data_IF_899992497648
#
_entry.id   IF_899992497648
#
_cell.length_a   1.000
_cell.length_b   1.000
_cell.length_c   1.000
_cell.angle_alpha   90.00
_cell.angle_beta   90.00
_cell.angle_gamma   90.00
#
_symmetry.space_group_name_H-M   'P 1'
#
loop_
_entity.id
_entity.type
_entity.pdbx_description
1 polymer ?
#
# COMPACT_ATOMS: atom_id res chain seq x y z
N UNK A 1 9.35 1.57 9.84
CA UNK A 1 10.13 2.83 9.34
C UNK A 1 11.98 2.69 9.21
N UNK A 2 12.85 2.08 8.02
CA UNK A 2 13.54 1.69 8.44
C UNK A 2 14.71 3.18 8.55
N UNK A 3 15.28 3.43 9.68
CA UNK A 3 15.56 4.66 10.01
C UNK A 3 17.20 5.32 9.32
N UNK A 4 17.81 4.25 9.24
CA UNK A 4 18.71 4.42 8.18
C UNK A 4 18.91 5.17 6.65
N UNK A 5 17.88 5.06 6.24
CA UNK A 5 17.39 5.27 4.51
C UNK A 5 16.21 5.61 3.97
N UNK A 6 15.50 5.65 5.14
CA UNK A 6 13.87 6.56 5.14
C UNK A 6 13.15 5.08 4.40
N UNK A 7 13.46 3.83 4.02
CA UNK A 7 12.85 2.76 3.48
C UNK A 7 11.73 1.49 4.44
N UNK A 8 10.23 2.39 3.55
CA UNK A 8 9.23 1.26 4.34
C UNK A 8 9.17 -0.01 4.41
N UNK A 9 9.23 -0.84 4.91
CA UNK A 9 8.87 -2.23 4.96
C UNK A 9 7.42 -2.29 5.41
N UNK A 10 6.25 -2.66 4.55
CA UNK A 10 4.82 -2.29 4.74
C UNK A 10 4.17 -3.51 4.74
N UNK A 11 4.96 -5.06 4.23
CA UNK A 11 4.13 -6.25 4.10
C UNK A 11 3.40 -6.07 3.02
N UNK A 12 2.08 -6.37 3.31
CA UNK A 12 0.70 -6.18 2.64
C UNK A 12 -0.30 -5.04 2.86
N UNK A 13 0.45 -4.30 3.33
CA UNK A 13 -0.61 -2.89 3.65
C UNK A 13 -0.79 -2.10 2.67
N UNK A 14 0.03 -2.25 2.00
CA UNK A 14 0.25 -2.26 0.21
C UNK A 14 0.68 -3.29 -0.51
N UNK A 15 0.17 -3.12 -1.93
CA UNK A 15 1.06 -4.42 -2.95
C UNK A 15 1.40 -3.58 -4.10
N UNK A 16 1.90 -4.06 -5.14
CA UNK A 16 2.36 -3.22 -6.04
C UNK A 16 2.52 -4.42 -7.54
N UNK A 17 2.52 -5.30 -7.04
CA UNK A 17 2.24 -6.60 -7.97
C UNK A 17 0.70 -6.22 -8.52
N UNK A 18 0.62 -6.28 -10.14
CA UNK A 18 -0.54 -5.74 -10.95
C UNK A 18 -0.63 -4.03 -10.58
N UNK A 19 -0.05 -3.61 -9.80
CA UNK A 19 0.11 -2.16 -9.74
C UNK A 19 -0.50 -1.61 -8.35
N UNK A 20 -0.43 -0.69 -7.86
CA UNK A 20 -0.08 -0.35 -6.37
C UNK A 20 -1.46 0.02 -5.81
N UNK A 21 -1.77 -1.01 -4.61
CA UNK A 21 -2.99 -0.82 -4.49
C UNK A 21 -2.46 -1.11 -2.35
N UNK A 22 -4.09 -0.31 -1.45
CA UNK A 22 -3.79 -0.61 0.04
C UNK A 22 -4.80 -1.98 0.28
N UNK A 23 -4.05 -2.83 0.92
CA UNK A 23 -5.03 -4.31 1.40
C UNK A 23 -6.39 -3.93 1.21
N UNK A 24 -7.15 -4.95 0.90
CA UNK A 24 -8.62 -4.93 0.09
C UNK A 24 -9.58 -3.91 -0.74
N UNK A 25 -8.49 -3.45 -1.18
CA UNK A 25 -8.69 -2.98 -2.88
C UNK A 25 -8.38 -4.16 -3.75
N UNK A 26 -9.50 -4.84 -4.66
CA UNK A 26 -9.45 -5.40 -5.42
C UNK A 26 -8.42 -4.98 -6.63
N UNK A 27 -7.62 -6.13 -7.58
CA UNK A 27 -6.62 -5.85 -8.68
C UNK A 27 -7.05 -6.52 -9.64
N UNK A 28 -7.61 -6.62 -10.49
CA UNK A 28 -7.69 -8.08 -11.55
C UNK A 28 -6.38 -8.33 -11.68
N UNK A 29 -5.23 -8.11 -12.06
CA UNK A 29 -4.13 -9.12 -11.95
C UNK A 29 -3.32 -9.47 -10.80
N UNK A 30 -3.93 -9.14 -9.35
CA UNK A 30 -3.18 -9.73 -8.24
C UNK A 30 -4.68 -9.56 -6.58
N UNK A 31 -5.48 -10.37 -6.81
CA UNK A 31 -6.92 -10.04 -6.67
C UNK A 31 -6.44 -10.39 -5.04
N UNK A 32 -5.92 -11.37 -4.36
CA UNK A 32 -5.41 -12.34 -3.02
C UNK A 32 -5.66 -10.67 -2.11
N UNK A 33 -4.99 -10.07 -1.84
CA UNK A 33 -4.79 -9.11 -0.63
C UNK A 33 -6.10 -8.33 -0.81
N UNK A 34 -6.88 -7.88 -1.86
CA UNK A 34 -8.24 -7.09 -1.77
C UNK A 34 -9.50 -8.41 -1.66
N UNK A 35 -9.51 -9.43 -1.61
CA UNK A 35 -10.44 -10.54 -0.94
C UNK A 35 -9.70 -11.13 0.31
N UNK A 36 -8.71 -11.73 0.65
CA UNK A 36 -8.13 -11.69 2.47
C UNK A 36 -8.32 -10.39 3.73
N UNK A 37 -8.42 -9.54 2.94
CA UNK A 37 -8.56 -8.06 3.78
C UNK A 37 -9.87 -8.02 5.05
N UNK A 38 -9.79 -8.41 6.17
CA UNK A 38 -10.41 -8.49 6.93
C UNK A 38 -11.75 -7.20 7.53
N UNK A 39 -10.98 -5.97 7.29
CA UNK A 39 -11.46 -5.20 6.94
C UNK A 39 -11.12 -3.22 6.76
N UNK A 40 -11.42 -3.28 5.65
CA UNK A 40 -11.00 -2.28 4.54
C UNK A 40 -11.03 -0.84 5.29
N UNK A 41 -11.75 -0.33 6.20
CA UNK A 41 -11.25 0.44 7.38
C UNK A 41 -10.02 1.07 7.79
N UNK A 42 -9.97 -0.13 8.76
CA UNK A 42 -8.17 -0.26 9.36
C UNK A 42 -7.52 -0.19 7.95
N UNK A 43 -7.50 -1.16 7.15
CA UNK A 43 -6.09 -0.84 6.27
C UNK A 43 -6.19 0.10 5.40
N UNK A 44 -7.27 0.84 5.16
CA UNK A 44 -7.09 2.33 4.80
C UNK A 44 -6.40 3.31 5.62
N UNK A 45 -7.04 3.25 7.08
CA UNK A 45 -5.99 4.48 8.10
C UNK A 45 -4.80 4.08 8.19
N UNK A 46 -4.44 2.28 8.29
CA UNK A 46 -2.70 2.09 8.29
C UNK A 46 -1.93 2.66 6.94
N UNK A 47 -2.52 2.66 5.98
CA UNK A 47 -1.90 3.14 4.84
C UNK A 47 -2.21 4.64 4.56
N UNK A 48 -2.84 5.13 5.44
CA UNK A 48 -2.53 7.06 5.83
C UNK A 48 -1.70 7.26 6.87
N UNK A 49 -1.56 6.25 7.93
CA UNK A 49 -0.03 6.72 9.26
C UNK A 49 0.88 6.13 8.68
N UNK A 50 0.85 5.09 7.64
CA UNK A 50 2.44 4.37 6.65
C UNK A 50 2.66 6.02 5.53
N UNK A 51 2.25 6.68 4.98
CA UNK A 51 1.90 7.71 3.78
C UNK A 51 2.63 9.11 5.10
N UNK A 52 2.03 9.20 5.87
CA UNK A 52 2.50 10.22 6.74
C UNK A 52 4.17 10.57 6.84
N UNK A 53 4.26 9.23 7.27
CA UNK A 53 6.05 8.59 7.13
C UNK A 53 7.06 9.51 5.95
N UNK A 54 6.40 9.38 4.54
CA UNK A 54 7.10 9.86 3.79
C UNK A 54 8.23 9.47 3.36
N UNK A 55 8.18 7.83 2.69
CA UNK A 55 8.97 6.92 3.22
C UNK A 55 9.39 7.43 1.89
N UNK A 56 11.23 6.79 2.04
CA UNK A 56 11.93 7.22 0.15
C UNK A 56 11.50 6.12 -0.27
N UNK A 57 11.66 4.88 0.04
CA UNK A 57 11.30 3.66 -0.46
C UNK A 57 9.96 2.95 0.06
N UNK A 58 9.47 2.09 -0.91
CA UNK A 58 8.07 0.90 -0.37
C UNK A 58 8.84 0.05 -0.45
N UNK A 59 8.95 -1.03 0.31
CA UNK A 59 9.12 -2.16 0.09
C UNK A 59 7.96 -3.12 0.73
N UNK A 60 7.15 -3.86 -0.17
CA UNK A 60 5.88 -4.57 -0.02
C UNK A 60 5.82 -6.14 0.26
N UNK A 61 5.00 -7.01 0.38
CA UNK A 61 5.04 -8.20 0.68
C UNK A 61 4.94 -9.08 -0.86
N UNK A 62 4.23 -8.32 -1.75
CA UNK A 62 3.93 -8.69 -2.99
C UNK A 62 4.11 -7.43 -4.53
N UNK A 63 5.21 -7.69 -5.14
CA UNK A 63 5.63 -6.88 -6.34
C UNK A 63 6.86 -6.21 -5.68
N UNK A 64 7.39 -5.38 -7.21
CA UNK A 64 8.51 -4.31 -6.81
C UNK A 64 8.55 -3.44 -5.70
N UNK A 65 9.98 -3.46 -5.62
CA UNK A 65 9.69 -2.14 -4.64
C UNK A 65 9.71 -0.27 -4.95
N UNK A 66 9.30 0.04 -4.27
CA UNK A 66 8.75 1.53 -5.56
C UNK A 66 9.76 2.69 -4.54
N UNK A 67 10.53 3.76 -5.42
CA UNK A 67 11.22 4.60 -5.24
C UNK A 67 10.32 6.14 -4.75
N UNK A 68 10.80 6.52 -4.39
CA UNK A 68 9.54 8.23 -4.08
C UNK A 68 8.34 7.43 -4.18
N UNK A 69 7.94 6.61 -2.97
CA UNK A 69 6.45 6.14 -3.36
C UNK A 69 5.20 6.81 -2.96
N UNK A 70 5.33 7.96 -2.46
CA UNK A 70 4.38 8.40 -1.57
C UNK A 70 3.10 9.41 -2.62
N UNK A 71 3.40 9.86 -4.06
CA UNK A 71 2.11 10.10 -4.82
C UNK A 71 1.19 8.50 -5.29
N UNK A 72 2.05 7.73 -5.54
CA UNK A 72 1.66 6.39 -5.59
C UNK A 72 0.42 6.18 -4.67
N UNK A 73 1.09 6.38 -3.37
CA UNK A 73 0.66 5.93 -2.01
C UNK A 73 -0.78 6.57 -1.78
N UNK A 74 -0.75 7.98 -2.14
CA UNK A 74 -2.02 8.32 -1.96
C UNK A 74 -3.22 8.22 -3.42
N UNK A 75 -2.73 7.98 -4.14
CA UNK A 75 -3.52 7.43 -5.44
C UNK A 75 -3.72 6.28 -5.14
N UNK A 76 -3.86 5.17 -4.65
CA UNK A 76 -3.88 3.60 -4.00
C UNK A 76 -4.44 4.59 -2.74
N UNK A 77 -4.52 5.12 -1.62
CA UNK A 77 -5.65 5.25 -0.59
C UNK A 77 -6.95 6.09 -0.79
N UNK A 78 -6.39 6.85 -2.06
CA UNK A 78 -7.99 7.66 -2.63
C UNK A 78 -8.76 6.58 -3.89
N UNK A 79 -8.03 5.53 -3.79
CA UNK A 79 -9.13 4.30 -4.93
C UNK A 79 -9.56 3.65 -3.89
N UNK A 80 -9.14 3.04 -2.63
CA UNK A 80 -9.43 2.34 -1.38
C UNK A 80 -10.32 2.84 -0.86
N UNK A 81 -10.85 4.30 -0.81
CA UNK A 81 -11.60 4.84 -0.30
C UNK A 81 -13.15 5.23 -1.02
N UNK A 82 -12.83 4.64 -2.36
CA UNK A 82 -14.09 4.82 -3.03
C UNK A 82 -14.72 3.59 -3.00
N UNK A 83 -14.32 2.29 -2.09
CA UNK A 83 -15.16 0.92 -2.25
C UNK A 83 -14.77 0.27 -3.76
N UNK A 84 -14.02 0.38 -4.53
CA UNK A 84 -13.97 0.37 -5.96
C UNK A 84 -12.03 -1.09 -5.91
#
# INVERSE_FOLDING_TARGET
LDTRDNSLIAGDAFQTKGGIAVSGTVRLLFPFPGMATWHKPTALATAQQLAELAPSRLAVGHGPVLEMPLPAMQKAMARAGRGV
#
